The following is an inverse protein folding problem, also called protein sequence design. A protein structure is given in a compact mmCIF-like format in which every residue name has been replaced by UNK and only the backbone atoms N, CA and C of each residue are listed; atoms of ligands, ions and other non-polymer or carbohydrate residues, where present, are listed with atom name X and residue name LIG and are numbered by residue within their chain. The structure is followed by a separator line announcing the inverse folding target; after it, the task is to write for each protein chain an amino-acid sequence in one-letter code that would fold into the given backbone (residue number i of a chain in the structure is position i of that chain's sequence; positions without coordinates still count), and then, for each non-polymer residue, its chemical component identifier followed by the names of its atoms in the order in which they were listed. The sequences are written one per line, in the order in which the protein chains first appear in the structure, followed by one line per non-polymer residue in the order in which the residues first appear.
data_IF_135993342973
#
_entry.id   IF_135993342973
#
_cell.length_a   1.000
_cell.length_b   1.000
_cell.length_c   1.000
_cell.angle_alpha   90.00
_cell.angle_beta   90.00
_cell.angle_gamma   90.00
#
_symmetry.space_group_name_H-M   'P 1'
#
loop_
_entity.id
_entity.type
_entity.pdbx_description
1 polymer ?
#
# COMPACT_ATOMS: atom_id res chain seq x y z
N UNK A 1 -65.38 12.85 16.94
CA UNK A 1 -64.22 11.97 17.45
C UNK A 1 -64.19 11.57 15.95
N UNK A 2 -62.57 12.15 15.47
CA UNK A 2 -62.03 11.68 14.47
C UNK A 2 -60.63 11.35 15.09
N UNK A 3 -61.23 9.57 14.11
CA UNK A 3 -60.09 8.33 14.26
C UNK A 3 -59.23 9.26 13.33
N UNK A 4 -57.64 9.24 14.08
CA UNK A 4 -56.63 9.29 13.24
C UNK A 4 -55.91 8.06 13.00
N UNK A 5 -55.61 7.72 11.91
CA UNK A 5 -55.15 6.54 11.40
C UNK A 5 -53.63 7.29 11.49
N UNK A 6 -53.11 6.42 12.27
CA UNK A 6 -51.42 6.45 12.62
C UNK A 6 -51.15 5.71 11.18
N UNK A 7 -50.40 6.45 9.86
CA UNK A 7 -49.66 5.88 9.28
C UNK A 7 -48.07 4.97 10.18
N UNK A 8 -48.62 3.55 9.64
CA UNK A 8 -47.09 2.98 9.97
C UNK A 8 -46.16 3.24 8.70
N UNK A 9 -45.33 4.15 8.92
CA UNK A 9 -44.38 4.11 8.04
C UNK A 9 -43.56 3.24 7.78
N UNK A 10 -43.51 2.18 7.38
CA UNK A 10 -42.70 1.15 6.56
C UNK A 10 -41.48 2.15 6.74
N UNK A 11 -40.24 2.09 7.17
CA UNK A 11 -39.03 2.76 7.29
C UNK A 11 -38.74 1.41 6.73
N UNK A 12 -38.36 1.91 5.21
CA UNK A 12 -37.55 2.01 4.27
C UNK A 12 -35.91 1.10 4.65
N UNK A 13 -35.76 0.06 4.26
CA UNK A 13 -34.79 -0.83 5.11
C UNK A 13 -33.60 -0.25 4.01
N UNK A 14 -32.56 0.24 4.98
CA UNK A 14 -31.40 0.88 4.20
C UNK A 14 -30.37 -0.46 4.31
N UNK A 15 -29.64 -0.53 3.41
CA UNK A 15 -29.03 -1.69 2.96
C UNK A 15 -28.06 -1.84 4.15
N UNK A 16 -28.80 -2.37 5.16
CA UNK A 16 -28.02 -3.07 6.16
C UNK A 16 -26.91 -3.21 5.79
N UNK A 17 -25.96 -2.24 5.91
CA UNK A 17 -23.96 -2.27 5.76
C UNK A 17 -23.66 -3.79 6.73
N UNK A 18 -23.14 -4.65 6.37
CA UNK A 18 -22.82 -5.78 7.11
C UNK A 18 -21.61 -5.72 8.02
N UNK A 19 -21.96 -5.45 9.55
CA UNK A 19 -21.36 -5.43 10.35
C UNK A 19 -20.17 -5.98 10.10
N UNK A 20 -18.95 -4.80 10.15
CA UNK A 20 -17.93 -5.03 9.98
C UNK A 20 -17.35 -5.30 11.74
N UNK A 21 -17.05 -6.64 11.91
CA UNK A 21 -16.05 -6.01 13.52
C UNK A 21 -15.08 -6.43 13.49
N UNK A 22 -13.90 -5.62 14.12
CA UNK A 22 -12.80 -6.55 14.23
C UNK A 22 -12.68 -7.54 15.58
N UNK A 23 -12.14 -8.78 15.15
CA UNK A 23 -12.08 -9.52 16.35
C UNK A 23 -10.55 -10.39 16.06
N UNK A 24 -9.89 -10.89 17.67
CA UNK A 24 -8.70 -12.23 17.48
C UNK A 24 -9.31 -13.13 18.19
N UNK A 25 -7.83 -14.03 18.02
CA UNK A 25 -8.57 -15.58 18.19
C UNK A 25 -7.08 -15.89 18.77
N UNK A 26 -7.34 -15.86 20.32
CA UNK A 26 -6.27 -16.15 21.51
C UNK A 26 -5.96 -17.54 21.78
N UNK A 27 -6.97 -18.09 21.30
CA UNK A 27 -6.99 -19.81 21.68
C UNK A 27 -7.66 -20.35 20.87
N UNK A 28 -7.46 -21.71 20.55
CA UNK A 28 -8.33 -23.07 19.88
C UNK A 28 -9.73 -22.62 20.85
N UNK A 29 -11.38 -23.08 20.31
CA UNK A 29 -11.62 -23.17 20.67
C UNK A 29 -12.43 -24.70 21.68
N UNK A 30 -12.88 -24.74 22.40
CA UNK A 30 -12.89 -26.28 23.25
C UNK A 30 -13.42 -27.45 22.19
N UNK A 31 -14.10 -27.02 21.41
CA UNK A 31 -14.74 -27.96 20.10
C UNK A 31 -13.39 -28.34 18.94
N UNK A 32 -12.88 -27.81 18.78
CA UNK A 32 -11.26 -28.12 17.96
C UNK A 32 -11.63 -27.14 16.44
N UNK A 33 -11.40 -27.89 15.75
CA UNK A 33 -11.27 -26.74 13.98
C UNK A 33 -12.57 -27.30 13.40
N UNK A 34 -13.46 -27.82 13.62
CA UNK A 34 -14.89 -28.12 13.12
C UNK A 34 -15.85 -27.48 12.62
N UNK A 35 -15.33 -25.78 13.42
CA UNK A 35 -15.85 -24.82 13.32
C UNK A 35 -15.73 -23.37 12.02
N UNK A 36 -14.65 -24.23 11.12
CA UNK A 36 -13.52 -23.85 10.42
C UNK A 36 -14.08 -24.59 9.10
N UNK A 37 -14.42 -23.74 7.81
CA UNK A 37 -14.58 -24.67 6.58
C UNK A 37 -13.73 -25.42 6.19
N UNK A 38 -13.73 -26.70 5.85
CA UNK A 38 -12.63 -27.90 5.65
C UNK A 38 -11.92 -27.60 5.03
N UNK A 39 -12.04 -26.20 3.72
CA UNK A 39 -10.82 -25.99 2.88
C UNK A 39 -10.02 -25.21 3.03
N UNK A 40 -10.33 -24.28 4.39
CA UNK A 40 -9.54 -23.41 5.12
C UNK A 40 -8.92 -23.82 6.69
N UNK A 41 -9.63 -24.98 6.50
CA UNK A 41 -8.80 -25.38 8.14
C UNK A 41 -7.20 -25.44 7.93
N UNK A 42 -6.00 -25.51 6.77
CA UNK A 42 -4.59 -25.60 7.17
C UNK A 42 -4.38 -24.10 6.81
N UNK A 43 -4.98 -23.27 6.24
CA UNK A 43 -5.26 -21.96 6.18
C UNK A 43 -5.18 -21.77 8.19
N UNK A 44 -5.52 -21.72 8.33
CA UNK A 44 -6.51 -21.67 9.86
C UNK A 44 -5.52 -21.88 10.89
N UNK A 45 -4.78 -23.06 10.56
CA UNK A 45 -3.55 -23.75 11.84
C UNK A 45 -2.58 -22.62 11.75
N UNK A 46 -2.10 -22.13 10.83
CA UNK A 46 -0.74 -21.29 10.51
C UNK A 46 -1.22 -19.83 11.13
N UNK A 47 -2.23 -19.10 10.73
CA UNK A 47 -3.30 -18.23 11.55
C UNK A 47 -3.56 -18.10 12.95
N UNK A 48 -4.14 -19.18 13.61
CA UNK A 48 -4.99 -19.49 14.69
C UNK A 48 -3.92 -20.27 15.64
N UNK A 49 -3.77 -20.22 16.83
CA UNK A 49 -3.93 -18.81 17.85
C UNK A 49 -3.09 -17.82 17.48
N UNK A 50 -3.73 -16.37 17.60
CA UNK A 50 -2.51 -15.56 17.58
C UNK A 50 -3.24 -14.42 17.62
N UNK A 51 -2.28 -13.27 18.22
CA UNK A 51 -2.68 -11.45 18.71
C UNK A 51 -3.18 -11.02 17.39
N UNK A 52 -3.19 -11.70 15.80
CA UNK A 52 -3.66 -11.28 14.62
C UNK A 52 -4.87 -10.24 14.63
N UNK A 53 -5.35 -9.54 14.21
CA UNK A 53 -6.76 -8.40 14.02
C UNK A 53 -6.86 -8.96 12.59
N UNK A 54 -8.48 -9.74 12.98
CA UNK A 54 -9.05 -10.14 11.69
C UNK A 54 -10.45 -8.97 11.10
N UNK A 55 -10.10 -8.60 10.48
CA UNK A 55 -11.96 -8.18 9.81
C UNK A 55 -13.43 -8.97 9.45
N UNK A 56 -13.97 -9.02 10.38
CA UNK A 56 -15.12 -10.20 10.08
C UNK A 56 -15.92 -9.70 9.72
N UNK A 57 -16.84 -10.26 8.42
CA UNK A 57 -17.76 -9.97 7.75
C UNK A 57 -18.61 -10.97 7.77
N UNK A 58 -20.40 -11.18 8.84
CA UNK A 58 -21.03 -12.18 8.03
C UNK A 58 -21.25 -11.97 6.56
N UNK A 59 -21.48 -13.54 6.02
CA UNK A 59 -22.04 -13.44 4.91
C UNK A 59 -23.37 -13.94 4.60
N UNK A 60 -23.74 -14.28 3.36
CA UNK A 60 -25.43 -14.57 3.55
C UNK A 60 -25.10 -15.60 3.46
N UNK A 61 -24.69 -16.85 3.53
CA UNK A 61 -24.42 -18.11 3.90
C UNK A 61 -24.74 -18.71 5.33
N UNK A 62 -24.77 -18.04 6.28
CA UNK A 62 -24.74 -17.58 7.64
C UNK A 62 -23.06 -18.08 8.39
N UNK A 63 -22.25 -18.18 7.50
CA UNK A 63 -20.57 -18.19 7.79
C UNK A 63 -20.45 -16.44 7.88
N UNK A 64 -19.33 -16.64 9.16
CA UNK A 64 -18.33 -15.45 8.87
C UNK A 64 -17.23 -15.50 8.17
N UNK A 65 -16.75 -14.45 7.55
CA UNK A 65 -15.58 -14.56 6.87
C UNK A 65 -14.46 -13.69 7.50
N UNK A 66 -13.64 -14.17 7.96
CA UNK A 66 -12.29 -13.69 8.65
C UNK A 66 -11.26 -13.20 7.44
N UNK A 67 -11.20 -12.02 7.52
CA UNK A 67 -9.99 -11.54 6.29
C UNK A 67 -8.96 -11.22 6.95
N UNK A 68 -8.02 -11.41 6.64
CA UNK A 68 -6.61 -11.27 7.08
C UNK A 68 -5.66 -10.56 5.76
N UNK A 69 -5.85 -9.16 5.28
CA UNK A 69 -4.92 -8.83 4.04
C UNK A 69 -6.06 -9.62 3.02
N UNK A 70 -4.88 -10.32 1.77
CA UNK A 70 -5.24 -11.34 1.02
C UNK A 70 -6.13 -12.26 1.44
N UNK A 71 -5.74 -12.90 2.63
CA UNK A 71 -6.20 -14.13 3.22
C UNK A 71 -7.72 -13.93 3.90
N UNK A 72 -8.45 -15.41 3.36
CA UNK A 72 -9.55 -15.39 3.73
C UNK A 72 -10.31 -16.83 4.27
N UNK A 73 -10.67 -16.78 5.30
CA UNK A 73 -11.20 -17.62 5.96
C UNK A 73 -12.74 -18.15 6.80
N UNK A 74 -13.26 -18.53 5.90
CA UNK A 74 -14.45 -18.92 6.09
C UNK A 74 -15.15 -19.72 7.74
N UNK A 75 -15.69 -19.23 8.47
CA UNK A 75 -16.03 -19.78 9.74
C UNK A 75 -17.40 -19.95 10.68
N UNK A 76 -17.70 -20.90 11.25
CA UNK A 76 -18.96 -21.00 11.93
C UNK A 76 -19.17 -19.85 12.71
N UNK A 77 -20.01 -19.01 13.61
CA UNK A 77 -19.95 -18.61 14.68
C UNK A 77 -19.62 -19.11 16.18
N UNK A 78 -18.86 -18.30 16.12
CA UNK A 78 -17.63 -19.03 17.73
C UNK A 78 -17.53 -17.75 18.38
N UNK A 79 -17.19 -18.07 19.56
CA UNK A 79 -17.12 -16.47 20.64
C UNK A 79 -15.41 -16.26 20.00
N UNK A 80 -15.09 -14.83 20.01
CA UNK A 80 -13.96 -14.15 19.49
C UNK A 80 -13.94 -13.48 20.54
N UNK A 81 -12.60 -12.91 20.31
CA UNK A 81 -12.13 -11.63 21.73
C UNK A 81 -12.74 -10.76 21.12
N UNK A 82 -13.29 -9.33 21.25
CA UNK A 82 -12.95 -8.12 20.20
C UNK A 82 -11.72 -7.44 20.21
N UNK A 83 -11.43 -7.12 19.36
CA UNK A 83 -10.19 -6.12 19.27
C UNK A 83 -10.65 -4.87 18.56
N UNK A 84 -9.89 -4.08 18.66
CA UNK A 84 -9.31 -2.36 18.29
C UNK A 84 -9.31 -2.21 16.64
N UNK A 85 -10.39 -1.43 16.01
CA UNK A 85 -10.35 -1.47 14.70
C UNK A 85 -8.89 -0.70 14.57
N UNK A 86 -7.79 -1.67 13.51
CA UNK A 86 -6.72 -1.02 13.21
C UNK A 86 -6.80 0.46 11.83
N UNK A 87 -5.46 1.16 12.14
CA UNK A 87 -6.20 2.52 11.67
C UNK A 87 -5.39 2.23 10.07
N UNK A 88 -4.32 1.43 10.12
CA UNK A 88 -4.29 1.11 8.53
C UNK A 88 -4.48 -0.19 8.45
N UNK A 89 -4.51 -0.73 7.28
CA UNK A 89 -4.79 -2.25 6.40
C UNK A 89 -3.39 -2.98 6.29
N UNK A 90 -3.37 -4.05 6.29
CA UNK A 90 -2.34 -4.85 5.35
C UNK A 90 -2.26 -4.21 4.10
N UNK A 91 -0.99 -4.47 3.62
CA UNK A 91 -0.70 -3.96 2.03
C UNK A 91 -0.27 -3.00 1.99
N UNK A 92 -0.63 -1.40 3.03
CA UNK A 92 -0.73 -0.21 3.05
C UNK A 92 0.62 -0.19 2.84
N UNK A 93 0.86 0.86 1.87
CA UNK A 93 2.42 1.99 2.38
C UNK A 93 2.33 2.71 3.56
N UNK A 94 3.07 3.24 4.07
CA UNK A 94 3.32 4.05 5.62
C UNK A 94 4.65 4.47 5.54
N UNK A 95 4.71 5.97 6.21
CA UNK A 95 6.11 6.08 6.64
C UNK A 95 6.14 6.86 7.64
N UNK A 96 7.29 6.82 8.58
CA UNK A 96 7.21 6.92 9.66
C UNK A 96 7.55 8.24 10.40
N UNK A 97 6.70 8.76 11.15
CA UNK A 97 7.00 10.23 10.90
C UNK A 97 8.03 10.89 11.92
N UNK A 98 8.89 9.72 12.24
CA UNK A 98 9.87 10.07 13.47
C UNK A 98 11.81 9.49 12.46
N UNK A 99 11.76 10.00 11.73
CA UNK A 99 12.98 9.87 10.48
C UNK A 99 13.43 11.68 11.17
N UNK A 100 14.62 11.37 12.04
CA UNK A 100 15.25 12.35 12.72
C UNK A 100 16.00 12.68 11.81
N UNK A 101 16.69 13.76 10.69
CA UNK A 101 17.75 14.59 9.87
C UNK A 101 18.50 13.71 9.19
N UNK A 102 17.66 12.66 8.37
CA UNK A 102 18.43 12.01 7.63
C UNK A 102 17.60 11.68 6.46
N UNK A 103 18.10 12.25 5.19
CA UNK A 103 17.20 11.78 3.76
C UNK A 103 17.39 11.01 3.80
N UNK A 104 16.43 9.86 4.33
CA UNK A 104 16.47 8.32 3.86
C UNK A 104 15.05 8.47 4.68
N UNK A 105 13.47 9.23 4.05
CA UNK A 105 12.51 8.88 4.72
C UNK A 105 12.27 7.47 4.46
N UNK A 106 12.28 6.67 5.82
CA UNK A 106 11.72 5.28 6.04
C UNK A 106 10.53 4.79 5.86
N UNK A 107 9.93 4.67 4.29
CA UNK A 107 8.75 3.96 4.30
C UNK A 107 8.61 2.77 4.01
N UNK A 108 8.00 1.88 3.98
CA UNK A 108 7.15 0.56 4.52
C UNK A 108 6.00 0.39 4.09
N UNK A 109 5.96 -1.18 3.89
CA UNK A 109 4.52 -1.46 4.02
C UNK A 109 3.92 -2.47 5.12
N UNK A 110 2.72 -2.45 5.36
CA UNK A 110 2.17 -3.34 6.28
C UNK A 110 1.89 -4.53 6.14
N UNK A 111 2.83 -5.62 6.37
CA UNK A 111 2.66 -7.31 6.54
C UNK A 111 2.16 -7.80 7.52
N UNK A 112 1.95 -7.57 8.77
CA UNK A 112 1.34 -8.08 9.77
C UNK A 112 0.98 -6.96 10.75
N UNK A 113 -0.23 -6.94 11.57
CA UNK A 113 -1.09 -6.20 12.01
C UNK A 113 -1.62 -7.25 13.53
N UNK A 114 -0.77 -6.94 14.64
CA UNK A 114 -0.91 -7.79 16.30
C UNK A 114 -1.80 -6.71 17.41
N UNK A 115 -2.44 -7.19 18.08
CA UNK A 115 -3.13 -6.43 19.14
C UNK A 115 -1.53 -6.32 20.15
N UNK A 116 -1.76 -5.40 20.76
CA UNK A 116 -0.40 -5.56 22.00
C UNK A 116 -1.45 -4.93 23.14
N UNK A 117 -1.90 -6.06 24.37
CA UNK A 117 -1.87 -5.97 25.68
C UNK A 117 -0.90 -4.96 26.32
N UNK A 118 -0.35 -4.51 26.64
CA UNK A 118 0.43 -3.82 26.88
C UNK A 118 0.41 -2.37 26.57
N UNK A 119 -0.22 -1.61 25.71
CA UNK A 119 -0.23 -0.76 24.50
C UNK A 119 -2.26 -0.31 24.70
N UNK A 120 -2.51 -1.57 24.41
CA UNK A 120 -4.33 -1.86 24.08
C UNK A 120 -4.38 -1.05 22.89
N UNK A 121 -3.82 -1.40 21.63
CA UNK A 121 -3.66 -0.87 20.46
C UNK A 121 -3.08 -1.75 19.40
N UNK A 122 -3.70 -1.44 18.24
CA UNK A 122 -2.71 -2.20 17.05
C UNK A 122 -1.97 -1.84 16.78
N UNK A 123 -0.35 -3.20 16.52
CA UNK A 123 0.88 -2.48 16.32
C UNK A 123 0.81 -3.23 15.02
N UNK A 124 2.02 -2.77 14.16
CA UNK A 124 1.95 -2.42 12.71
C UNK A 124 3.42 -3.23 12.89
N UNK A 125 3.42 -4.36 11.31
CA UNK A 125 5.08 -4.47 11.07
C UNK A 125 4.86 -4.26 10.09
N UNK A 126 5.93 -4.18 9.55
CA UNK A 126 6.41 -3.16 7.92
C UNK A 126 7.60 -3.98 7.63
N UNK A 127 7.62 -4.33 5.94
CA UNK A 127 8.19 -4.75 5.11
C UNK A 127 8.84 -3.47 4.48
N UNK A 128 10.06 -3.26 4.41
CA UNK A 128 10.94 -2.47 3.26
C UNK A 128 11.62 -2.97 3.07
N UNK A 129 11.56 -3.15 1.28
CA UNK A 129 12.25 -3.96 0.45
C UNK A 129 11.99 -5.08 0.46
N UNK A 130 13.29 -6.16 1.04
CA UNK A 130 13.34 -7.41 1.15
C UNK A 130 13.51 -7.48 3.14
N UNK A 131 13.33 -6.46 4.02
CA UNK A 131 13.46 -6.23 5.48
C UNK A 131 12.30 -6.50 6.27
N UNK A 132 12.06 -7.41 6.64
CA UNK A 132 10.61 -7.59 7.95
C UNK A 132 11.37 -6.68 8.96
N UNK A 133 10.30 -5.18 9.28
CA UNK A 133 10.81 -4.93 10.59
C UNK A 133 10.98 -6.01 11.93
N UNK A 134 11.19 -6.19 12.55
CA UNK A 134 11.84 -7.24 14.41
C UNK A 134 10.79 -5.78 15.24
N UNK A 135 11.05 -4.83 15.19
CA UNK A 135 10.18 -3.85 15.88
C UNK A 135 8.73 -3.07 15.45
N UNK A 136 7.86 -3.26 16.25
CA UNK A 136 6.75 -3.01 15.63
C UNK A 136 6.50 -1.84 15.85
N UNK A 137 5.09 -0.70 14.92
CA UNK A 137 5.36 0.66 15.33
C UNK A 137 3.50 0.56 15.43
N UNK A 138 3.58 1.81 16.38
CA UNK A 138 1.75 2.21 16.81
C UNK A 138 1.11 3.16 15.57
N UNK A 139 0.50 3.45 15.49
CA UNK A 139 -0.48 4.04 14.68
C UNK A 139 0.12 5.85 14.58
N UNK A 140 0.15 6.11 15.76
CA UNK A 140 0.74 7.11 16.05
C UNK A 140 1.97 7.60 15.90
N UNK A 141 3.12 6.49 15.58
CA UNK A 141 4.05 6.75 14.36
C UNK A 141 4.26 6.44 13.60
N UNK A 142 2.95 5.82 12.26
CA UNK A 142 2.83 6.35 11.04
C UNK A 142 2.39 7.33 10.43
N UNK A 143 2.13 7.48 9.37
CA UNK A 143 1.60 7.93 8.22
C UNK A 143 1.28 7.67 7.24
N UNK A 144 0.12 7.43 6.73
CA UNK A 144 -0.44 6.81 5.07
C UNK A 144 0.31 7.62 4.35
N UNK A 145 0.95 6.76 3.10
CA UNK A 145 2.03 7.31 2.42
C UNK A 145 1.59 6.83 0.95
N UNK A 146 0.90 7.25 0.34
CA UNK A 146 -0.15 7.53 -1.08
C UNK A 146 1.47 7.65 -1.76
N UNK A 147 2.09 6.87 -2.59
CA UNK A 147 3.01 7.92 -3.51
C UNK A 147 2.19 7.81 -4.59
N UNK A 148 1.88 9.48 -4.47
CA UNK A 148 1.64 10.30 -5.52
C UNK A 148 2.76 10.14 -6.59
N UNK A 149 2.58 9.79 -7.67
CA UNK A 149 3.49 9.39 -9.02
C UNK A 149 3.01 8.46 -9.35
N UNK A 150 2.00 8.71 -10.12
CA UNK A 150 1.38 8.61 -11.69
C UNK A 150 2.93 8.63 -12.90
N UNK A 151 3.22 6.86 -13.07
CA UNK A 151 4.22 6.99 -14.21
C UNK A 151 3.86 7.96 -15.62
N UNK A 152 4.61 9.01 -15.54
CA UNK A 152 3.88 9.67 -16.88
C UNK A 152 4.29 8.74 -17.76
N UNK A 153 3.18 8.10 -18.59
CA UNK A 153 3.24 7.00 -19.76
C UNK A 153 4.61 7.89 -20.89
N UNK A 154 5.38 6.62 -21.47
CA UNK A 154 6.62 7.55 -22.05
C UNK A 154 5.78 8.22 -23.09
N UNK A 155 5.14 8.91 -23.28
CA UNK A 155 4.92 10.07 -24.62
C UNK A 155 5.98 10.83 -24.97
N UNK A 156 6.21 9.76 -25.80
CA UNK A 156 7.09 10.27 -26.93
C UNK A 156 8.81 11.44 -26.58
N UNK A 157 9.56 10.82 -26.72
CA UNK A 157 10.83 11.59 -26.55
C UNK A 157 10.69 12.59 -27.65
N UNK A 158 10.87 13.59 -27.36
CA UNK A 158 10.64 15.05 -28.06
C UNK A 158 11.87 14.73 -29.42
N UNK A 159 11.53 14.32 -30.35
CA UNK A 159 12.23 13.87 -32.00
C UNK A 159 12.92 15.43 -31.87
N UNK A 160 14.58 15.47 -31.80
CA UNK A 160 15.03 16.28 -32.14
C UNK A 160 15.23 16.75 -33.03
N UNK A 161 13.87 17.93 -33.64
CA UNK A 161 14.63 18.56 -35.07
C UNK A 161 15.48 19.35 -35.25
N UNK A 162 16.19 18.79 -35.91
CA UNK A 162 17.75 20.00 -35.59
C UNK A 162 17.04 21.05 -36.41
N UNK A 163 17.68 22.44 -36.04
CA UNK A 163 17.13 23.58 -36.57
C UNK A 163 17.67 23.62 -37.95
N UNK A 164 17.14 23.60 -38.86
CA UNK A 164 17.27 24.46 -40.55
C UNK A 164 17.86 24.81 -40.67
N UNK A 165 19.44 24.68 -41.58
CA UNK A 165 20.28 25.18 -42.11
C UNK A 165 19.89 26.55 -43.17
N UNK A 166 19.86 27.76 -42.24
CA UNK A 166 19.38 29.02 -42.67
C UNK A 166 21.35 29.52 -43.45
N UNK A 167 21.46 28.26 -44.21
CA UNK A 167 22.86 28.68 -45.06
C UNK A 167 22.22 29.71 -45.90
N UNK A 168 21.63 30.84 -45.55
CA UNK A 168 21.54 32.20 -47.20
C UNK A 168 22.83 32.61 -46.90
N UNK A 169 23.53 32.78 -47.81
CA UNK A 169 24.86 32.98 -48.54
C UNK A 169 25.09 34.76 -48.03
N UNK A 170 26.22 34.97 -47.82
CA UNK A 170 26.92 36.68 -47.82
C UNK A 170 28.24 35.93 -48.28
N UNK A 171 28.60 36.50 -49.49
CA UNK A 171 29.66 37.02 -50.43
C UNK A 171 30.18 38.23 -49.18
N UNK A 172 31.76 37.52 -49.40
CA UNK A 172 32.43 39.14 -49.49
C UNK A 172 34.01 39.18 -49.67
N UNK A 173 33.47 39.42 -51.42
CA UNK A 173 34.79 39.63 -51.65
C UNK A 173 35.70 40.28 -51.12
N UNK A 174 37.01 40.22 -51.20
CA UNK A 174 38.21 41.20 -51.33
C UNK A 174 39.35 40.72 -50.40
N UNK A 175 40.42 40.09 -51.33
CA UNK A 175 42.15 40.41 -51.66
C UNK A 175 42.80 40.83 -50.00
N UNK A 176 44.32 40.99 -50.72
CA UNK A 176 45.40 39.70 -50.77
C UNK A 176 46.12 40.00 -49.81
N UNK A 177 47.45 39.33 -49.93
CA UNK A 177 48.43 39.81 -49.65
C UNK A 177 49.32 38.69 -47.93
N UNK A 178 49.82 37.71 -47.98
CA UNK A 178 50.91 37.78 -47.17
C UNK A 178 52.01 37.13 -47.40
N UNK A 179 52.88 37.04 -48.01
CA UNK A 179 54.19 36.34 -48.36
C UNK A 179 54.51 36.40 -46.70
N UNK A 180 54.73 34.70 -46.78
CA UNK A 180 56.25 34.66 -45.67
C UNK A 180 56.71 33.28 -45.95
N UNK A 181 58.32 33.08 -46.04
CA UNK A 181 58.90 32.07 -46.76
C UNK A 181 59.50 30.88 -45.52
N UNK A 182 59.87 30.04 -46.10
CA UNK A 182 60.68 29.36 -45.22
C UNK A 182 60.26 28.16 -44.56
N UNK A 183 60.44 27.16 -44.28
CA UNK A 183 62.03 26.53 -44.32
C UNK A 183 61.40 25.05 -45.45
N UNK A 184 62.64 24.44 -46.04
CA UNK A 184 63.11 22.69 -46.38
C UNK A 184 64.05 23.26 -45.15
N UNK A 185 64.38 22.02 -45.64
CA UNK A 185 65.41 20.73 -44.59
C UNK A 185 64.56 19.87 -44.01
N UNK A 186 64.85 18.39 -43.54
CA UNK A 186 65.70 17.76 -44.67
C UNK A 186 65.54 16.42 -44.35
N UNK A 187 66.30 15.49 -45.09
CA UNK A 187 66.73 14.42 -45.47
C UNK A 187 66.34 13.16 -44.61
N UNK A 188 65.88 12.09 -45.12
CA UNK A 188 65.87 11.13 -44.11
C UNK A 188 65.48 10.08 -44.91
N UNK A 189 66.77 9.13 -45.41
CA UNK A 189 66.97 7.96 -46.39
C UNK A 189 67.36 8.00 -47.66
#
# INVERSE_FOLDING_TARGET
MTDSFRDTQFSESLPLKPNIDHVMLSRWPQDGDDWIHPEDRQLAEGLIPSDRIFRRELQPNGYYQLSYGPLKIRVQPVMFDDAPEPVFEIDQFVKLKMAFDSDRTEAGRIYDIRYSQYHDAPQYYLIRGDMKSRTPYLADALELFTPEGQLREPDEFPVWNPPESDATESDTDSDPDSDFNADRYGDGI
#
